data_IF_276078087207
#
_entry.id   IF_276078087207
#
_cell.length_a   1.000
_cell.length_b   1.000
_cell.length_c   1.000
_cell.angle_alpha   90.00
_cell.angle_beta   90.00
_cell.angle_gamma   90.00
#
_symmetry.space_group_name_H-M   'P 1'
#
loop_
_entity.id
_entity.type
_entity.pdbx_description
1 polymer ?
#
# COMPACT_ATOMS: atom_id res chain seq x y z
N UNK A 1 -16.45 43.29 -15.57
CA UNK A 1 -16.27 42.74 -14.40
C UNK A 1 -15.63 41.28 -14.93
N UNK A 2 -14.14 40.85 -14.57
CA UNK A 2 -13.21 40.09 -15.18
C UNK A 2 -13.18 38.98 -14.55
N UNK A 3 -13.04 37.48 -15.24
CA UNK A 3 -13.27 36.51 -15.07
C UNK A 3 -12.32 35.87 -14.36
N UNK A 4 -12.40 34.79 -13.56
CA UNK A 4 -11.68 34.46 -12.71
C UNK A 4 -10.93 33.17 -13.70
N UNK A 5 -10.00 32.91 -13.94
CA UNK A 5 -9.20 31.51 -14.45
C UNK A 5 -9.37 30.32 -13.45
N UNK A 6 -10.32 29.55 -13.88
CA UNK A 6 -10.37 28.03 -13.08
C UNK A 6 -9.09 27.57 -13.76
N UNK A 7 -7.93 27.19 -13.26
CA UNK A 7 -7.11 26.17 -13.99
C UNK A 7 -7.34 25.14 -13.59
N UNK A 8 -7.49 24.34 -14.53
CA UNK A 8 -7.77 23.33 -14.31
C UNK A 8 -6.03 22.36 -15.15
N UNK A 9 -5.21 21.84 -14.17
CA UNK A 9 -4.32 21.33 -14.91
C UNK A 9 -3.89 20.02 -13.99
N UNK A 10 -3.63 19.19 -14.31
CA UNK A 10 -2.63 18.43 -14.10
C UNK A 10 -3.09 16.63 -14.71
N UNK A 11 -3.09 16.44 -15.86
CA UNK A 11 -2.56 14.77 -16.42
C UNK A 11 -1.07 15.05 -17.61
N UNK A 12 -0.59 15.58 -17.42
CA UNK A 12 0.70 14.78 -17.92
C UNK A 12 2.32 15.13 -16.74
N UNK A 13 1.98 14.46 -15.62
CA UNK A 13 3.42 14.30 -14.66
C UNK A 13 4.14 12.88 -15.25
N UNK A 14 3.88 12.56 -16.23
CA UNK A 14 4.86 11.20 -17.07
C UNK A 14 6.15 11.79 -17.50
N UNK A 15 6.78 12.56 -16.94
CA UNK A 15 8.14 12.57 -17.40
C UNK A 15 8.60 14.79 -16.86
N UNK A 16 8.04 14.42 -15.60
CA UNK A 16 8.41 15.62 -14.64
C UNK A 16 9.93 15.78 -14.36
N UNK A 17 10.57 16.09 -14.91
CA UNK A 17 12.34 16.56 -14.57
C UNK A 17 12.43 16.78 -12.93
N UNK A 18 13.01 16.31 -12.45
CA UNK A 18 13.40 16.19 -11.14
C UNK A 18 13.39 18.04 -10.79
N UNK A 19 14.16 18.57 -11.13
CA UNK A 19 13.91 20.54 -11.40
C UNK A 19 12.37 20.77 -10.69
N UNK A 20 11.54 20.41 -11.69
CA UNK A 20 9.87 20.61 -11.85
C UNK A 20 9.09 20.03 -11.05
N UNK A 21 9.49 19.04 -10.12
CA UNK A 21 9.26 18.70 -9.44
C UNK A 21 9.17 19.09 -8.15
N UNK A 22 10.74 19.46 -7.82
CA UNK A 22 10.94 20.62 -6.65
C UNK A 22 10.36 21.80 -6.89
N UNK A 23 10.24 22.23 -7.82
CA UNK A 23 9.29 23.75 -7.83
C UNK A 23 7.91 23.54 -7.43
N UNK A 24 7.33 22.43 -8.35
CA UNK A 24 6.06 21.99 -7.68
C UNK A 24 5.93 22.03 -5.84
N UNK A 25 6.89 21.42 -5.63
CA UNK A 25 7.01 20.85 -4.21
C UNK A 25 6.83 22.46 -3.28
N UNK A 26 8.06 23.27 -4.13
CA UNK A 26 8.19 24.39 -3.32
C UNK A 26 7.02 26.05 -3.41
N UNK A 27 6.22 25.76 -4.18
CA UNK A 27 5.02 26.20 -4.29
C UNK A 27 4.21 25.77 -3.79
N UNK A 28 3.81 24.46 -3.52
CA UNK A 28 2.68 23.84 -2.47
C UNK A 28 3.07 24.02 -1.10
N UNK A 29 4.31 23.61 -1.01
CA UNK A 29 5.13 24.42 0.89
C UNK A 29 4.83 25.88 1.15
N UNK A 30 5.15 26.59 0.08
CA UNK A 30 4.94 28.16 -0.02
C UNK A 30 3.56 28.77 0.46
N UNK A 31 2.60 27.90 -0.25
CA UNK A 31 1.32 28.11 -0.67
C UNK A 31 0.65 27.71 0.74
N UNK A 32 1.31 26.32 1.65
CA UNK A 32 0.77 26.25 2.62
C UNK A 32 0.97 26.86 4.10
N UNK A 33 2.56 27.53 3.60
CA UNK A 33 2.80 28.57 4.83
C UNK A 33 2.27 29.82 5.10
N UNK A 34 1.56 30.21 4.01
CA UNK A 34 0.32 31.46 3.88
C UNK A 34 -1.33 30.68 4.21
N UNK A 35 -0.92 29.65 4.66
CA UNK A 35 -2.49 29.57 5.07
C UNK A 35 -3.81 28.79 4.21
N UNK A 36 -3.26 29.10 2.89
CA UNK A 36 -4.08 28.37 1.38
C UNK A 36 -4.49 27.05 1.44
N UNK A 37 -5.58 27.04 1.18
CA UNK A 37 -5.85 25.56 0.67
C UNK A 37 -5.76 25.42 -0.35
N UNK A 38 -5.27 23.55 -0.74
CA UNK A 38 -4.71 23.42 -2.13
C UNK A 38 -5.39 22.14 -2.18
N UNK A 39 -5.96 21.98 -3.30
CA UNK A 39 -6.64 20.87 -3.72
C UNK A 39 -5.58 19.92 -5.11
N UNK A 40 -5.41 19.00 -5.04
CA UNK A 40 -4.35 18.43 -5.75
C UNK A 40 -4.88 17.28 -6.29
N UNK A 41 -5.04 17.02 -7.67
CA UNK A 41 -5.36 14.85 -7.90
C UNK A 41 -4.21 14.77 -8.34
N UNK A 42 -3.58 13.48 -8.11
CA UNK A 42 -2.51 12.88 -8.37
C UNK A 42 -2.85 11.88 -8.93
N UNK A 43 -2.29 10.36 -9.71
CA UNK A 43 -2.45 9.36 -9.48
C UNK A 43 -1.19 8.30 -9.26
N UNK A 44 -0.34 9.14 -8.90
CA UNK A 44 0.53 9.01 -7.82
C UNK A 44 0.53 8.70 -6.64
N UNK A 45 0.45 7.60 -5.94
CA UNK A 45 0.08 7.28 -4.41
C UNK A 45 1.12 7.76 -3.60
N UNK A 46 2.55 7.78 -4.04
CA UNK A 46 3.33 8.10 -3.09
C UNK A 46 3.75 9.87 -3.67
N UNK A 47 3.38 10.80 -4.57
CA UNK A 47 3.18 12.09 -4.81
C UNK A 47 2.11 12.61 -4.10
N UNK A 48 1.05 11.97 -3.52
CA UNK A 48 -0.03 11.93 -2.57
C UNK A 48 0.30 12.26 -1.41
N UNK A 49 1.08 11.00 -1.02
CA UNK A 49 1.62 10.61 0.32
C UNK A 49 2.68 11.47 0.91
N UNK A 50 3.13 11.97 0.04
CA UNK A 50 4.70 13.24 -0.20
C UNK A 50 3.96 14.67 0.43
N UNK A 51 3.32 15.16 -0.18
CA UNK A 51 2.72 16.67 -0.46
C UNK A 51 1.23 16.57 0.60
N UNK A 52 0.55 15.99 0.29
CA UNK A 52 -0.82 15.80 1.17
C UNK A 52 -0.99 15.86 2.47
N UNK A 53 -1.55 16.37 3.45
CA UNK A 53 -1.28 16.35 4.51
C UNK A 53 -2.94 15.81 5.15
N UNK A 54 -3.80 15.60 4.55
CA UNK A 54 -4.95 14.99 3.96
C UNK A 54 -5.11 14.38 2.67
N UNK A 55 -5.68 13.22 2.41
CA UNK A 55 -5.71 12.65 1.39
C UNK A 55 -7.37 12.02 1.59
N UNK A 56 -8.16 12.41 0.62
CA UNK A 56 -9.52 11.42 -0.19
C UNK A 56 -9.53 11.14 -1.33
N UNK A 57 -10.21 9.85 -1.02
CA UNK A 57 -10.48 8.64 -2.16
C UNK A 57 -11.73 8.91 -2.92
N UNK A 58 -11.80 9.10 -4.09
CA UNK A 58 -12.94 9.43 -4.38
C UNK A 58 -13.07 7.67 -6.21
N UNK A 59 -14.66 7.80 -5.75
CA UNK A 59 -14.71 6.45 -6.60
C UNK A 59 -16.19 6.59 -7.55
N UNK A 60 -16.75 6.99 -8.85
CA UNK A 60 -17.65 7.30 -9.60
C UNK A 60 -18.22 8.43 -8.78
N UNK A 61 -17.11 9.45 -8.66
CA UNK A 61 -17.78 10.58 -8.47
C UNK A 61 -18.30 10.92 -6.96
N UNK A 62 -18.21 9.88 -6.05
CA UNK A 62 -18.87 10.25 -4.71
C UNK A 62 -17.04 10.07 -3.93
N UNK A 63 -17.17 10.95 -2.78
CA UNK A 63 -16.42 10.77 -2.06
C UNK A 63 -16.40 9.34 -1.04
N UNK A 64 -15.52 8.57 -0.93
CA UNK A 64 -15.60 6.83 0.35
C UNK A 64 -15.03 7.64 1.30
N UNK A 65 -13.74 8.39 1.46
CA UNK A 65 -12.89 8.43 2.55
C UNK A 65 -12.05 9.78 2.07
N UNK A 66 -12.00 10.56 3.20
CA UNK A 66 -10.75 11.39 4.09
C UNK A 66 -10.08 11.01 5.24
N UNK A 67 -8.96 11.64 5.58
CA UNK A 67 -8.10 11.36 6.62
C UNK A 67 -6.51 11.53 6.06
N UNK A 68 -6.05 11.56 7.28
CA UNK A 68 -4.21 11.34 7.02
C UNK A 68 -3.73 9.60 6.74
N UNK A 69 -3.18 9.52 6.12
CA UNK A 69 -2.61 8.45 5.30
C UNK A 69 -2.36 7.42 6.44
N UNK A 70 -1.62 7.95 7.59
CA UNK A 70 -1.90 6.69 8.78
C UNK A 70 -3.18 6.23 9.35
N UNK A 71 -4.06 6.94 9.20
CA UNK A 71 -5.85 6.67 9.34
C UNK A 71 -6.70 6.15 8.42
N UNK A 72 -6.32 6.07 7.35
CA UNK A 72 -6.92 5.67 6.02
C UNK A 72 -5.96 3.91 5.87
N UNK A 73 -4.64 3.69 5.78
CA UNK A 73 -4.29 2.64 6.49
C UNK A 73 -4.70 1.65 7.64
N UNK A 74 -5.06 2.21 8.65
CA UNK A 74 -5.49 1.54 9.81
C UNK A 74 -6.33 1.45 9.95
N UNK A 75 -7.55 2.19 8.83
CA UNK A 75 -9.19 1.70 8.88
C UNK A 75 -9.60 1.16 7.72
N UNK A 76 -9.34 0.99 7.11
CA UNK A 76 -9.55 0.88 5.72
C UNK A 76 -7.97 -0.30 4.82
N UNK A 77 -6.96 -0.18 5.50
CA UNK A 77 -6.01 -1.61 5.04
C UNK A 77 -6.42 -2.94 5.56
N UNK A 78 -6.13 -3.87 5.10
CA UNK A 78 -6.24 -5.18 5.01
C UNK A 78 -5.55 -6.04 5.60
N UNK A 79 -4.74 -5.30 7.21
CA UNK A 79 -3.57 -6.50 7.69
C UNK A 79 -2.45 -5.93 6.95
N UNK A 80 -1.53 -7.45 6.76
CA UNK A 80 -0.28 -7.16 6.65
C UNK A 80 0.43 -8.13 5.27
N UNK A 81 1.23 -7.70 4.20
CA UNK A 81 2.08 -8.48 3.31
C UNK A 81 3.51 -8.99 3.39
N UNK A 82 3.26 -10.33 3.20
CA UNK A 82 4.57 -11.24 3.22
C UNK A 82 4.94 -11.17 2.11
N UNK A 83 6.70 -11.23 2.05
CA UNK A 83 7.08 -11.89 1.09
C UNK A 83 8.36 -12.62 1.31
N UNK A 84 7.86 -13.73 0.86
CA UNK A 84 8.91 -14.98 1.60
C UNK A 84 9.75 -14.92 0.05
N UNK A 85 11.31 -14.92 -0.07
CA UNK A 85 12.26 -15.39 -0.77
C UNK A 85 12.71 -16.77 -0.04
N UNK A 86 12.95 -18.15 -1.11
CA UNK A 86 13.08 -19.31 -0.85
C UNK A 86 14.41 -19.68 -1.41
N UNK A 87 15.06 -20.08 -1.30
CA UNK A 87 16.41 -20.84 -1.75
C UNK A 87 15.31 -22.13 -2.74
N UNK A 88 15.85 -21.73 -4.10
CA UNK A 88 15.90 -22.93 -5.09
C UNK A 88 16.45 -23.99 -4.92
N UNK A 89 15.78 -24.95 -4.00
CA UNK A 89 15.97 -26.51 -4.19
C UNK A 89 15.04 -27.43 -3.87
N UNK A 90 15.39 -28.44 -4.43
CA UNK A 90 13.83 -29.30 -4.91
C UNK A 90 13.77 -30.10 -3.66
N UNK A 91 13.44 -29.47 -2.72
CA UNK A 91 12.32 -29.71 -1.50
C UNK A 91 10.70 -29.33 -1.54
N UNK A 92 10.46 -30.55 -2.16
CA UNK A 92 8.99 -30.34 -2.15
C UNK A 92 8.28 -30.53 -1.08
N UNK A 93 8.87 -31.46 0.07
CA UNK A 93 8.42 -31.61 1.18
C UNK A 93 8.31 -30.51 2.06
N UNK A 94 9.30 -29.50 2.29
CA UNK A 94 9.74 -28.68 3.06
C UNK A 94 8.95 -27.35 2.82
N UNK A 95 8.22 -27.44 1.35
CA UNK A 95 7.78 -25.67 1.16
C UNK A 95 6.58 -26.27 1.76
N UNK A 96 5.83 -27.46 1.71
CA UNK A 96 4.56 -28.28 1.97
C UNK A 96 4.56 -28.06 3.83
N UNK A 97 5.76 -28.36 4.37
CA UNK A 97 5.60 -27.67 5.70
C UNK A 97 6.08 -26.46 6.25
N UNK A 98 6.36 -25.71 5.60
CA UNK A 98 6.32 -24.21 5.59
C UNK A 98 4.90 -23.78 5.28
N UNK A 99 4.35 -24.18 3.86
CA UNK A 99 2.59 -23.66 3.84
C UNK A 99 1.85 -23.95 4.85
N UNK A 100 1.88 -25.13 5.62
CA UNK A 100 0.90 -25.54 6.92
C UNK A 100 1.50 -24.65 7.65
N UNK A 101 2.40 -25.01 8.14
CA UNK A 101 2.93 -23.92 9.50
C UNK A 101 2.78 -22.35 9.46
N UNK A 102 2.72 -21.61 8.27
CA UNK A 102 2.28 -20.55 7.77
C UNK A 102 0.33 -20.13 8.45
N UNK A 103 -0.14 -21.41 7.69
CA UNK A 103 -1.71 -21.61 7.36
C UNK A 103 -1.89 -21.83 9.39
N UNK A 104 -1.43 -22.61 10.08
CA UNK A 104 -1.23 -22.76 11.34
C UNK A 104 -1.18 -21.52 12.50
N UNK A 105 0.03 -20.70 11.90
CA UNK A 105 0.18 -19.64 12.84
C UNK A 105 -0.52 -18.36 12.74
N UNK A 106 -1.02 -18.15 11.46
CA UNK A 106 -1.33 -16.54 10.73
C UNK A 106 -3.02 -17.40 10.23
N UNK A 107 -4.03 -16.40 11.14
CA UNK A 107 -5.49 -17.20 10.74
C UNK A 107 -5.85 -16.09 9.91
N UNK A 108 -6.10 -17.05 8.97
CA UNK A 108 -6.83 -16.51 7.57
C UNK A 108 -6.15 -16.02 6.41
N UNK A 109 -4.29 -16.21 6.08
CA UNK A 109 -3.72 -15.93 6.05
C UNK A 109 -3.75 -16.67 4.25
N UNK A 110 -3.79 -15.68 3.00
CA UNK A 110 -3.95 -16.19 1.95
C UNK A 110 -2.69 -16.06 0.98
N UNK A 111 -2.77 -16.25 0.03
CA UNK A 111 -0.83 -16.81 -1.16
C UNK A 111 -1.35 -15.76 -2.08
N UNK A 112 -1.50 -14.79 -2.07
CA UNK A 112 -1.85 -13.96 -3.38
C UNK A 112 -1.11 -14.04 -4.43
N UNK A 113 0.20 -14.70 -4.48
CA UNK A 113 1.03 -15.37 -5.22
C UNK A 113 2.16 -16.27 -5.25
N UNK A 114 2.48 -16.98 -5.73
CA UNK A 114 3.60 -18.09 -5.78
C UNK A 114 4.19 -18.56 -6.98
N UNK A 115 5.13 -17.77 -7.14
CA UNK A 115 6.59 -17.96 -8.72
C UNK A 115 7.80 -17.76 -8.40
N UNK A 116 8.57 -18.52 -9.24
CA UNK A 116 9.87 -18.90 -8.88
C UNK A 116 10.62 -18.71 -7.80
N UNK A 117 10.11 -19.52 -6.56
CA UNK A 117 10.59 -19.07 -5.51
C UNK A 117 10.41 -18.10 -4.26
N UNK A 118 9.47 -17.05 -5.13
CA UNK A 118 8.62 -16.46 -4.17
C UNK A 118 6.88 -16.51 -3.83
N UNK A 119 7.00 -16.70 -2.36
CA UNK A 119 5.73 -16.45 -2.05
C UNK A 119 5.38 -15.16 -1.50
N UNK A 120 4.18 -14.80 -1.83
CA UNK A 120 3.32 -13.34 -1.49
C UNK A 120 2.17 -13.88 -0.40
N UNK A 121 2.53 -13.52 0.45
CA UNK A 121 1.29 -13.62 1.81
C UNK A 121 0.10 -12.49 1.81
N UNK A 122 -0.99 -12.52 2.06
CA UNK A 122 -1.83 -11.27 2.58
C UNK A 122 -2.22 -12.26 3.96
N UNK A 123 -1.78 -11.49 4.98
CA UNK A 123 -2.72 -11.79 6.20
C UNK A 123 -3.87 -10.30 6.77
N UNK A 124 -5.11 -10.62 6.89
CA UNK A 124 -6.32 -9.98 6.65
C UNK A 124 -6.15 -9.72 8.03
N UNK A 125 -5.15 -9.26 9.07
CA UNK A 125 -5.63 -9.16 10.37
C UNK A 125 -4.30 -7.66 11.07
N UNK A 126 -5.15 -6.71 10.57
CA UNK A 126 -4.58 -5.29 10.89
C UNK A 126 -4.46 -5.27 12.62
N UNK A 127 -5.13 -5.49 13.39
CA UNK A 127 -4.70 -5.75 14.85
C UNK A 127 -3.73 -6.45 15.19
N UNK A 128 -3.00 -7.18 14.57
CA UNK A 128 -1.66 -8.16 14.79
C UNK A 128 -0.42 -6.72 15.01
N UNK A 129 0.20 -6.93 15.97
CA UNK A 129 1.33 -5.69 16.04
C UNK A 129 2.30 -6.52 15.09
N UNK A 130 3.39 -5.48 14.70
CA UNK A 130 3.99 -5.65 13.56
C UNK A 130 5.55 -6.66 14.28
N UNK A 131 5.70 -6.31 15.50
CA UNK A 131 6.58 -7.04 16.40
C UNK A 131 6.36 -8.50 16.41
N UNK A 132 5.33 -9.07 16.59
CA UNK A 132 4.90 -10.29 16.72
C UNK A 132 5.07 -10.84 15.22
N UNK A 133 4.13 -9.92 13.87
CA UNK A 133 4.11 -10.79 13.10
C UNK A 133 5.99 -11.27 12.64
N UNK A 134 6.93 -9.69 12.60
CA UNK A 134 8.20 -10.44 12.73
C UNK A 134 8.65 -11.23 13.58
N UNK A 135 8.58 -11.48 14.82
CA UNK A 135 9.17 -12.47 15.73
C UNK A 135 9.20 -13.85 15.13
N UNK A 136 7.33 -13.92 14.35
CA UNK A 136 6.95 -15.04 14.05
C UNK A 136 7.61 -15.27 13.65
N UNK A 137 8.05 -14.43 12.25
CA UNK A 137 8.73 -14.86 11.08
C UNK A 137 10.02 -15.47 11.18
N UNK A 138 10.58 -14.96 12.39
CA UNK A 138 12.28 -15.26 12.47
C UNK A 138 11.73 -16.36 13.14
N UNK A 139 11.38 -16.58 13.76
CA UNK A 139 11.09 -18.22 14.33
C UNK A 139 10.84 -19.51 13.33
N UNK A 140 10.16 -18.97 12.02
CA UNK A 140 9.85 -19.58 10.98
C UNK A 140 11.04 -19.67 10.26
N UNK A 141 11.71 -18.30 9.91
CA UNK A 141 13.27 -18.34 9.08
C UNK A 141 14.18 -19.84 9.59
N UNK A 142 14.89 -19.31 11.01
CA UNK A 142 15.44 -20.13 11.76
C UNK A 142 14.75 -21.45 11.56
N UNK A 143 13.63 -22.24 11.44
CA UNK A 143 12.70 -23.58 11.67
C UNK A 143 13.21 -24.31 10.03
N UNK A 144 12.83 -22.97 8.76
CA UNK A 144 12.67 -23.67 7.75
C UNK A 144 14.26 -22.99 7.24
N UNK A 145 15.32 -23.70 6.76
CA UNK A 145 16.84 -22.80 6.20
C UNK A 145 16.31 -22.75 4.80
N UNK A 146 14.80 -23.36 3.89
CA UNK A 146 14.50 -22.44 2.44
C UNK A 146 14.37 -21.22 2.71
N UNK A 147 14.16 -20.26 3.67
CA UNK A 147 13.90 -19.22 3.89
C UNK A 147 15.04 -18.01 3.45
N UNK A 148 15.77 -18.07 2.33
CA UNK A 148 16.81 -17.16 2.13
C UNK A 148 16.37 -15.51 2.62
N UNK A 149 15.42 -14.98 2.27
CA UNK A 149 14.85 -13.57 3.13
C UNK A 149 13.43 -13.40 3.12
N UNK A 150 12.90 -12.52 3.85
CA UNK A 150 11.83 -12.54 3.96
C UNK A 150 11.04 -10.71 4.39
N UNK A 151 10.40 -10.36 3.99
CA UNK A 151 9.80 -8.60 4.06
C UNK A 151 8.25 -8.95 4.60
N UNK A 152 8.40 -7.85 5.25
CA UNK A 152 7.10 -7.67 5.80
C UNK A 152 6.39 -5.90 5.35
N UNK A 153 5.72 -5.98 5.32
CA UNK A 153 4.87 -4.62 4.77
C UNK A 153 3.69 -4.49 5.04
N UNK A 154 3.27 -3.26 5.78
CA UNK A 154 2.18 -2.60 6.30
C UNK A 154 1.54 -2.49 4.88
N UNK A 155 0.23 -2.05 5.03
CA UNK A 155 -0.70 -2.03 3.93
C UNK A 155 -0.70 -0.90 3.32
N UNK A 156 -0.05 -0.58 2.16
CA UNK A 156 -0.05 0.41 1.06
C UNK A 156 -1.02 1.28 0.83
N UNK A 157 -0.86 2.75 0.59
CA UNK A 157 -2.47 3.35 0.16
C UNK A 157 -2.82 3.03 -1.14
N UNK A 158 -2.05 2.24 -2.13
CA UNK A 158 -2.42 1.68 -2.85
C UNK A 158 -3.25 0.68 -2.99
N UNK A 159 -3.03 -0.73 -1.69
CA UNK A 159 -4.09 -1.57 -1.25
C UNK A 159 -5.20 -1.18 -1.08
N UNK A 160 -5.13 -0.06 -0.25
CA UNK A 160 -6.40 1.21 0.11
C UNK A 160 -7.27 0.85 -0.98
N UNK A 161 -6.60 2.09 -1.92
CA UNK A 161 -7.12 2.40 -2.95
C UNK A 161 -7.70 1.17 -3.76
N UNK A 162 -7.16 -0.03 -3.98
CA UNK A 162 -7.46 -1.38 -4.96
C UNK A 162 -8.64 -1.58 -4.01
N UNK A 163 -9.00 -1.61 -2.92
CA UNK A 163 -9.90 -1.91 -1.91
C UNK A 163 -11.50 -1.32 -1.94
N UNK A 164 -11.43 -0.19 -2.56
CA UNK A 164 -12.48 0.83 -2.88
C UNK A 164 -13.00 0.77 -4.53
N UNK A 165 -11.86 0.16 -4.79
CA UNK A 165 -12.12 -0.03 -6.31
C UNK A 165 -12.63 -1.14 -6.76
N UNK A 166 -12.16 -2.13 -6.09
CA UNK A 166 -12.92 -2.79 -6.17
C UNK A 166 -14.44 -3.67 -5.63
N UNK A 167 -14.73 -2.40 -4.37
CA UNK A 167 -15.93 -2.59 -3.91
C UNK A 167 -17.14 -1.66 -4.55
N UNK A 168 -16.83 -1.29 -5.78
CA UNK A 168 -17.00 -0.60 -6.75
C UNK A 168 -18.01 -1.58 -7.97
N UNK A 169 -17.46 -2.66 -8.05
CA UNK A 169 -17.30 -3.64 -9.32
C UNK A 169 -18.39 -4.73 -8.29
N UNK A 170 -18.40 -5.00 -7.28
CA UNK A 170 -19.51 -6.02 -6.42
C UNK A 170 -20.96 -5.17 -6.20
N UNK A 171 -20.96 -3.60 -6.25
CA UNK A 171 -22.69 -3.22 -6.27
C UNK A 171 -22.89 -3.08 -7.87
N UNK A 172 -22.36 -3.14 -8.83
CA UNK A 172 -22.93 -3.45 -10.14
C UNK A 172 -23.41 -4.28 -10.70
N UNK A 173 -23.55 -5.48 -10.08
CA UNK A 173 -23.89 -7.08 -10.55
C UNK A 173 -24.80 -7.59 -9.64
#
# INVERSE_FOLDING_TARGET
TGSTPEVGSSRNTTGVDPVSRRKLWDVVSKCRQAGQAIVLTSHSMEECEALCSRLTIMVAGQMKCIGTTEYLKHKFGQGFTIKIKLRCSQHSHTLGQLKHDMASHFTNCSIKDEHLGLLHYHIPDPSLPLSRLFGSMEQMRDKHDIIEDYHVNDTSLEEVFMYFARSQTSMTS
#
